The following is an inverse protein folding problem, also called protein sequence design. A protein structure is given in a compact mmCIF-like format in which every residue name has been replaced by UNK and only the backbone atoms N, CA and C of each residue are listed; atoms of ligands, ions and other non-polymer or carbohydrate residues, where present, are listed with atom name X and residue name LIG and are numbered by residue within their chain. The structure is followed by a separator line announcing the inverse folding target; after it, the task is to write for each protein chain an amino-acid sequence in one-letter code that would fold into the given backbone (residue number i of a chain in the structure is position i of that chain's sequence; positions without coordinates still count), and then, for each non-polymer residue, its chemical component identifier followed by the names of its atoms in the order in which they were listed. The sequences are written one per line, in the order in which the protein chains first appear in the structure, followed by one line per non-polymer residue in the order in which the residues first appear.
data_IF_543149164586
#
_entry.id   IF_543149164586
#
_cell.length_a   1.000
_cell.length_b   1.000
_cell.length_c   1.000
_cell.angle_alpha   90.00
_cell.angle_beta   90.00
_cell.angle_gamma   90.00
#
_symmetry.space_group_name_H-M   'P 1'
#
loop_
_entity.id
_entity.type
_entity.pdbx_description
1 polymer ?
#
# COMPACT_ATOMS: atom_id res chain seq x y z
N UNK A 1 -15.56 0.39 -7.24
CA UNK A 1 -15.18 1.81 -7.31
C UNK A 1 -16.27 3.06 -8.06
N UNK A 2 -16.21 4.45 -7.17
CA UNK A 2 -17.16 5.53 -7.55
C UNK A 2 -16.37 5.80 -8.73
N UNK A 3 -16.70 6.88 -9.75
CA UNK A 3 -15.75 7.95 -10.86
C UNK A 3 -14.75 8.47 -9.66
N UNK A 4 -13.46 8.74 -9.94
CA UNK A 4 -12.57 9.58 -9.04
C UNK A 4 -12.02 8.83 -8.18
N UNK A 5 -12.34 7.71 -7.86
CA UNK A 5 -11.70 6.37 -6.76
C UNK A 5 -10.12 6.12 -7.67
N UNK A 6 -9.60 6.03 -6.38
CA UNK A 6 -8.36 5.00 -7.06
C UNK A 6 -8.31 3.53 -6.27
N UNK A 7 -7.93 2.91 -7.25
CA UNK A 7 -7.28 1.55 -6.31
C UNK A 7 -6.06 0.86 -6.78
N UNK A 8 -5.60 0.67 -5.82
CA UNK A 8 -4.13 -0.42 -5.89
C UNK A 8 -4.01 -1.81 -5.59
N UNK A 9 -3.17 -2.64 -6.49
CA UNK A 9 -2.85 -3.77 -6.19
C UNK A 9 -2.01 -3.72 -4.63
N UNK A 10 -2.44 -4.22 -4.12
CA UNK A 10 -1.19 -4.48 -2.86
C UNK A 10 -1.44 -5.71 -2.15
N UNK A 11 0.32 -5.72 -1.45
CA UNK A 11 1.06 -6.78 -0.91
C UNK A 11 1.52 -6.41 0.24
N UNK A 12 1.21 -7.07 1.48
CA UNK A 12 2.04 -7.00 2.60
C UNK A 12 3.34 -7.41 2.31
N UNK A 13 3.90 -6.83 3.06
CA UNK A 13 5.80 -6.81 3.21
C UNK A 13 6.21 -6.39 4.54
N UNK A 14 7.65 -7.32 4.18
CA UNK A 14 8.96 -7.44 6.02
C UNK A 14 9.47 -6.18 5.43
N UNK A 15 9.57 -5.03 6.29
CA UNK A 15 10.77 -4.19 6.07
C UNK A 15 11.63 -4.23 6.66
N UNK A 16 12.57 -3.76 6.86
CA UNK A 16 13.96 -3.71 7.82
C UNK A 16 14.16 -2.64 8.49
N UNK A 17 14.32 -2.10 9.53
CA UNK A 17 14.48 -0.57 10.45
C UNK A 17 14.94 0.28 9.06
N UNK A 18 15.71 0.01 8.33
CA UNK A 18 15.97 1.40 7.31
C UNK A 18 15.08 1.65 6.39
N UNK A 19 14.33 0.49 6.48
CA UNK A 19 12.74 0.44 5.02
C UNK A 19 13.34 -0.04 4.34
N UNK A 20 14.14 -0.93 4.10
CA UNK A 20 14.44 -2.01 2.81
C UNK A 20 13.79 -3.19 3.23
N UNK A 21 12.97 -3.41 1.59
CA UNK A 21 12.54 -4.75 1.33
C UNK A 21 13.19 -6.38 2.47
N UNK A 22 12.91 -6.58 3.13
CA UNK A 22 12.97 -7.89 3.60
C UNK A 22 13.10 -9.15 2.96
N UNK A 23 11.02 -8.86 2.69
CA UNK A 23 10.38 -9.88 1.99
C UNK A 23 9.31 -9.21 1.73
N UNK A 24 8.79 -9.29 0.21
CA UNK A 24 7.78 -8.37 -0.35
C UNK A 24 6.05 -9.31 -0.44
N UNK A 25 6.28 -10.41 0.23
CA UNK A 25 5.65 -11.73 0.61
C UNK A 25 4.87 -11.94 2.11
N UNK A 26 5.69 -11.42 3.11
CA UNK A 26 6.06 -12.26 4.24
C UNK A 26 6.25 -13.80 4.45
N UNK A 27 7.38 -14.24 2.96
CA UNK A 27 8.07 -14.97 3.20
C UNK A 27 6.56 -16.16 3.13
N UNK A 28 5.50 -15.72 2.04
CA UNK A 28 4.68 -16.46 2.15
C UNK A 28 3.72 -16.99 3.30
N UNK A 29 3.79 -16.33 4.80
CA UNK A 29 3.49 -17.13 5.74
C UNK A 29 2.42 -16.08 6.76
N UNK A 30 1.90 -15.13 6.03
CA UNK A 30 0.84 -14.57 6.53
C UNK A 30 -0.54 -15.06 6.44
N UNK A 31 -0.76 -15.41 7.55
CA UNK A 31 -2.48 -16.24 7.02
C UNK A 31 -3.45 -15.10 6.53
N UNK A 32 -4.30 -15.60 6.30
CA UNK A 32 -5.49 -14.79 5.29
C UNK A 32 -6.15 -13.99 6.99
N UNK A 33 -6.48 -14.80 7.71
CA UNK A 33 -6.75 -14.02 8.81
C UNK A 33 -6.40 -13.12 9.49
N UNK A 34 -4.99 -12.94 10.00
CA UNK A 34 -4.10 -11.92 10.32
C UNK A 34 -4.29 -10.97 9.31
N UNK A 35 -3.64 -11.09 8.12
CA UNK A 35 -3.74 -9.69 7.03
C UNK A 35 -5.47 -9.01 7.13
N UNK A 36 -6.29 -9.90 7.27
CA UNK A 36 -7.45 -9.32 7.28
C UNK A 36 -7.67 -8.73 8.63
N UNK A 37 -7.59 -8.75 9.70
CA UNK A 37 -7.19 -8.41 11.02
C UNK A 37 -6.45 -7.00 10.92
N UNK A 38 -5.31 -6.84 9.95
CA UNK A 38 -4.27 -5.61 9.94
C UNK A 38 -5.23 -4.73 8.80
N UNK A 39 -5.87 -5.37 7.74
CA UNK A 39 -6.42 -4.40 7.05
C UNK A 39 -7.45 -3.67 7.67
N UNK A 40 -7.88 -4.07 8.32
CA UNK A 40 -9.61 -3.42 8.73
C UNK A 40 -8.60 -2.28 9.99
N UNK A 41 -7.61 -2.84 10.79
CA UNK A 41 -7.11 -1.73 11.93
C UNK A 41 -6.42 -0.71 10.88
N UNK A 42 -5.86 -0.86 9.89
CA UNK A 42 -5.56 0.11 9.17
C UNK A 42 -6.68 0.82 8.87
N UNK A 43 -7.77 0.50 8.03
CA UNK A 43 -9.26 1.22 8.18
C UNK A 43 -9.90 1.86 8.94
N UNK A 44 -9.78 1.06 9.82
CA UNK A 44 -10.50 1.87 11.32
C UNK A 44 -9.58 2.76 11.59
N UNK A 45 -8.61 3.18 11.46
CA UNK A 45 -7.33 4.23 12.13
C UNK A 45 -7.67 5.67 11.33
N UNK A 46 -7.72 5.47 10.13
CA UNK A 46 -8.38 6.44 9.05
C UNK A 46 -7.27 7.47 8.80
N UNK A 47 -6.38 6.76 8.71
CA UNK A 47 -4.53 7.53 8.60
C UNK A 47 -4.95 8.93 7.49
N UNK A 48 -5.97 9.15 6.88
CA UNK A 48 -5.78 10.09 5.67
C UNK A 48 -6.91 11.23 5.76
N UNK A 49 -7.80 11.16 7.58
CA UNK A 49 -8.85 12.00 7.07
C UNK A 49 -8.83 13.38 7.41
N UNK A 50 -7.45 13.77 7.95
CA UNK A 50 -6.75 15.40 7.55
C UNK A 50 -6.56 15.50 5.85
N UNK A 51 -6.61 14.65 5.28
CA UNK A 51 -5.93 15.03 3.78
C UNK A 51 -7.61 15.00 3.19
N UNK A 52 -8.67 14.84 3.67
CA UNK A 52 -10.08 14.47 2.97
C UNK A 52 -9.87 13.57 2.00
N UNK A 53 -8.94 12.55 2.73
CA UNK A 53 -9.60 11.21 2.02
C UNK A 53 -9.57 10.02 2.48
N UNK A 54 -10.49 9.09 2.35
CA UNK A 54 -10.56 7.72 3.11
C UNK A 54 -9.84 6.65 2.06
N UNK A 55 -8.96 6.22 3.24
CA UNK A 55 -8.28 4.89 2.86
C UNK A 55 -9.02 3.54 3.35
N UNK A 56 -9.18 2.47 2.32
CA UNK A 56 -9.47 1.18 2.87
C UNK A 56 -8.83 0.34 2.06
N UNK A 57 -8.08 -0.67 3.24
CA UNK A 57 -7.45 -1.84 3.07
C UNK A 57 -8.36 -3.26 3.11
N UNK A 58 -8.30 -3.71 2.17
CA UNK A 58 -9.07 -5.21 1.96
C UNK A 58 -8.22 -6.10 1.60
N UNK A 59 -7.73 -6.81 2.58
CA UNK A 59 -7.14 -8.30 2.37
C UNK A 59 -8.10 -9.06 1.58
N UNK A 60 -7.14 -10.11 0.48
CA UNK A 60 -7.65 -11.03 0.23
C UNK A 60 -7.30 -12.87 0.83
N UNK A 61 -5.89 -13.23 -0.15
CA UNK A 61 -5.39 -14.50 0.19
C UNK A 61 -3.82 -14.37 0.49
N UNK A 62 -3.55 -14.58 2.17
CA UNK A 62 -2.55 -14.04 2.69
C UNK A 62 -1.77 -13.05 2.59
N UNK A 63 -0.56 -12.73 1.53
CA UNK A 63 0.31 -11.38 1.57
C UNK A 63 -0.46 -10.13 1.17
N UNK A 64 -1.84 -10.81 -0.07
CA UNK A 64 -2.34 -9.83 -1.05
C UNK A 64 -3.91 -9.33 -0.68
N UNK A 65 -3.76 -8.09 -1.04
CA UNK A 65 -4.71 -7.38 -0.93
C UNK A 65 -5.07 -5.91 -1.80
N UNK A 66 -6.15 -4.98 -1.49
CA UNK A 66 -6.26 -4.12 -2.55
C UNK A 66 -5.88 -2.69 -1.11
N UNK A 67 -5.77 -1.64 -1.65
CA UNK A 67 -5.57 -0.33 -1.48
C UNK A 67 -6.68 0.23 -2.07
N UNK A 68 -7.47 0.72 -1.39
CA UNK A 68 -8.56 2.16 -1.69
C UNK A 68 -8.19 3.03 -1.56
N UNK A 69 -8.24 4.38 -2.29
CA UNK A 69 -8.29 5.66 -1.71
C UNK A 69 -9.76 6.28 -2.46
N UNK A 70 -10.37 6.94 -1.26
CA UNK A 70 -11.97 7.47 -2.06
C UNK A 70 -11.28 9.15 -1.33
N UNK A 71 -12.38 10.23 -2.62
CA UNK A 71 -11.99 11.48 -1.87
C UNK A 71 -13.28 11.44 -0.94
N UNK A 72 -13.40 12.27 -0.30
CA UNK A 72 -14.52 12.89 0.42
C UNK A 72 -14.60 14.35 0.55
N UNK A 73 -13.29 14.74 0.47
CA UNK A 73 -13.71 16.92 0.55
C UNK A 73 -12.32 17.39 -0.33
N UNK A 74 -11.89 16.73 -1.63
CA UNK A 74 -10.59 17.27 -2.07
C UNK A 74 -10.54 17.45 -3.31
N UNK A 75 -11.75 16.62 -4.14
CA UNK A 75 -11.98 16.82 -5.33
C UNK A 75 -11.60 15.48 -6.26
N UNK A 76 -11.47 15.04 -7.60
CA UNK A 76 -11.18 13.64 -7.83
C UNK A 76 -9.67 13.13 -7.35
N UNK A 77 -9.84 11.72 -7.75
CA UNK A 77 -8.37 11.36 -8.26
C UNK A 77 -8.02 10.45 -9.34
N UNK A 78 -6.68 10.61 -10.04
CA UNK A 78 -6.56 9.77 -10.67
C UNK A 78 -5.23 8.67 -10.76
N UNK A 79 -5.86 7.72 -11.24
CA UNK A 79 -5.28 6.34 -11.43
C UNK A 79 -3.56 6.15 -12.22
N UNK A 80 -3.24 7.69 -12.57
CA UNK A 80 -1.99 7.81 -13.32
C UNK A 80 -0.73 8.54 -12.43
N UNK A 81 -0.31 7.39 -11.64
CA UNK A 81 0.81 7.64 -10.44
C UNK A 81 1.79 6.24 -10.76
N UNK A 82 3.07 6.21 -10.24
CA UNK A 82 3.76 5.22 -10.59
C UNK A 82 3.67 4.59 -9.55
N UNK A 83 4.54 3.08 -9.20
CA UNK A 83 3.97 1.81 -8.32
C UNK A 83 5.11 2.30 -6.82
N UNK A 84 4.42 1.91 -5.97
CA UNK A 84 5.61 1.82 -4.78
C UNK A 84 6.04 -0.34 -4.67
N UNK A 85 6.02 -0.84 -5.67
CA UNK A 85 6.69 -1.77 -5.63
C UNK A 85 7.50 -2.10 -6.74
N UNK A 86 8.73 -2.31 -5.94
CA UNK A 86 10.10 -1.73 -6.89
C UNK A 86 10.34 -3.38 -7.82
N UNK A 87 9.84 -4.31 -7.90
CA UNK A 87 9.95 -5.23 -8.86
C UNK A 87 8.32 -5.26 -10.04
N UNK A 88 7.96 -4.31 -9.68
CA UNK A 88 7.22 -3.48 -10.79
C UNK A 88 6.73 -2.09 -11.11
N UNK A 89 7.36 -2.09 -12.99
CA UNK A 89 6.86 -1.02 -13.37
C UNK A 89 5.96 -1.13 -13.98
N UNK A 90 5.35 0.41 -14.28
CA UNK A 90 4.23 0.51 -15.16
C UNK A 90 4.59 1.22 -16.41
N UNK A 91 4.32 0.53 -17.51
CA UNK A 91 4.66 0.96 -18.32
C UNK A 91 3.40 0.80 -19.56
N UNK A 92 2.80 2.06 -20.24
CA UNK A 92 1.57 1.92 -21.19
C UNK A 92 0.32 1.66 -20.34
N UNK A 93 0.40 1.75 -18.71
CA UNK A 93 -0.53 1.22 -18.41
C UNK A 93 -0.35 -0.19 -17.43
N UNK A 94 0.00 -1.01 -17.75
CA UNK A 94 0.52 -2.45 -17.79
C UNK A 94 1.77 -2.42 -16.89
N UNK A 95 1.35 -2.72 -15.70
CA UNK A 95 2.56 -3.37 -15.05
C UNK A 95 3.61 -4.83 -15.12
N UNK A 96 4.68 -4.51 -15.26
CA UNK A 96 5.78 -5.52 -16.16
C UNK A 96 6.22 -5.83 -15.06
N UNK A 97 6.81 -7.37 -14.66
CA UNK A 97 7.48 -7.74 -13.15
C UNK A 97 9.39 -7.39 -13.84
N UNK A 98 9.64 -6.58 -13.13
CA UNK A 98 11.22 -6.41 -13.25
C UNK A 98 12.26 -6.74 -12.04
N UNK A 99 13.65 -6.37 -12.79
CA UNK A 99 14.37 -6.95 -11.50
C UNK A 99 14.35 -5.90 -10.58
N UNK A 100 14.87 -5.82 -9.09
CA UNK A 100 14.82 -4.73 -8.59
C UNK A 100 16.40 -4.41 -8.41
N UNK A 101 17.02 -3.32 -8.58
CA UNK A 101 18.22 -2.96 -8.13
C UNK A 101 18.36 -1.99 -7.19
N UNK A 102 16.95 -1.36 -6.70
CA UNK A 102 17.10 -0.83 -4.96
C UNK A 102 16.07 -1.66 -4.85
N UNK A 103 16.24 -2.12 -3.33
CA UNK A 103 14.90 -2.94 -2.59
C UNK A 103 14.33 -1.66 -1.30
N UNK A 104 14.11 -0.51 -1.84
CA UNK A 104 13.34 -0.09 -0.98
C UNK A 104 12.15 0.63 -1.47
N UNK A 105 11.37 0.64 -0.95
CA UNK A 105 9.80 1.05 -1.23
C UNK A 105 10.13 2.48 -1.96
N UNK A 106 9.76 2.47 -3.38
CA UNK A 106 9.52 3.99 -4.56
C UNK A 106 8.72 4.91 -3.75
N UNK A 107 8.92 5.98 -3.42
CA UNK A 107 7.62 6.72 -3.64
C UNK A 107 6.98 6.77 -5.16
N UNK A 108 5.71 6.34 -4.80
CA UNK A 108 4.80 7.01 -5.32
C UNK A 108 4.64 8.98 -6.67
N UNK A 109 4.97 8.67 -7.70
CA UNK A 109 5.35 10.16 -8.16
C UNK A 109 3.88 9.69 -9.15
N UNK A 110 3.76 11.35 -9.22
CA UNK A 110 2.42 11.15 -10.66
C UNK A 110 3.17 11.30 -11.92
N UNK A 111 2.37 10.43 -12.67
CA UNK A 111 3.08 10.21 -14.21
C UNK A 111 2.28 11.50 -14.98
N UNK A 112 1.40 12.27 -14.37
CA UNK A 112 1.39 14.12 -15.48
C UNK A 112 1.30 14.42 -14.21
N UNK A 113 0.77 15.89 -14.87
CA UNK A 113 0.56 17.53 -14.29
C UNK A 113 -0.42 17.61 -13.63
N UNK A 114 -1.26 16.76 -13.67
CA UNK A 114 -2.72 16.65 -13.52
C UNK A 114 -3.04 16.74 -12.04
N UNK A 115 -3.80 17.81 -11.29
CA UNK A 115 -3.96 18.22 -9.91
C UNK A 115 -4.43 16.78 -9.05
N UNK A 116 -5.29 15.71 -9.92
CA UNK A 116 -5.76 14.48 -9.78
C UNK A 116 -4.46 13.40 -9.11
N UNK A 117 -3.46 13.33 -10.11
CA UNK A 117 -2.44 12.10 -9.95
C UNK A 117 -1.40 13.04 -8.65
N UNK A 118 -1.18 14.19 -8.71
CA UNK A 118 -0.37 14.67 -7.85
C UNK A 118 -0.95 14.53 -6.57
N UNK A 119 -2.22 14.76 -6.15
CA UNK A 119 -3.27 14.49 -4.83
C UNK A 119 -3.28 12.74 -4.86
N UNK A 120 -3.03 12.08 -5.83
CA UNK A 120 -2.83 10.51 -5.51
C UNK A 120 -2.02 10.36 -5.12
N UNK A 121 -1.00 10.47 -5.69
CA UNK A 121 0.83 10.59 -5.19
C UNK A 121 0.95 10.57 -3.52
N UNK A 122 0.74 12.33 -3.29
CA UNK A 122 0.74 12.25 -1.83
C UNK A 122 -0.14 11.90 -0.84
N UNK A 123 -1.13 11.54 -1.27
CA UNK A 123 -1.77 10.96 -0.83
C UNK A 123 -1.48 9.14 -0.01
N UNK A 124 -1.17 9.00 -1.34
CA UNK A 124 -0.55 7.27 -1.56
C UNK A 124 0.55 7.21 -1.08
N UNK A 125 1.71 8.48 -1.03
CA UNK A 125 2.82 8.50 0.22
C UNK A 125 2.81 8.25 1.52
N UNK A 126 2.11 9.00 1.81
CA UNK A 126 1.21 9.34 3.40
C UNK A 126 0.49 8.26 4.01
N UNK A 127 -0.18 7.55 3.09
CA UNK A 127 -0.25 6.13 3.31
C UNK A 127 -0.01 5.44 4.09
N UNK A 128 1.27 5.00 2.92
CA UNK A 128 2.35 3.79 3.57
C UNK A 128 3.22 4.03 4.48
N UNK A 129 3.51 5.61 4.54
CA UNK A 129 4.37 5.66 5.45
C UNK A 129 3.52 5.87 7.19
N UNK A 130 2.33 6.32 7.02
CA UNK A 130 1.50 6.35 8.13
C UNK A 130 1.00 4.53 8.62
N UNK A 131 0.97 3.57 7.74
CA UNK A 131 0.49 2.53 8.06
C UNK A 131 1.68 1.93 8.15
N UNK A 132 3.46 1.96 7.88
CA UNK A 132 3.94 1.42 8.01
C UNK A 132 4.34 1.66 9.91
N UNK A 133 4.04 3.02 10.21
CA UNK A 133 4.08 3.28 12.05
C UNK A 133 2.81 2.26 12.34
N UNK A 134 1.73 2.12 12.04
CA UNK A 134 0.18 1.42 12.62
C UNK A 134 0.36 0.10 12.57
N UNK A 135 1.63 -0.47 11.85
CA UNK A 135 1.60 -1.94 11.87
C UNK A 135 2.59 -2.61 12.60
N UNK A 136 3.83 -1.33 12.89
CA UNK A 136 4.98 -2.25 13.45
C UNK A 136 4.48 -2.42 14.99
N UNK A 137 3.47 -1.97 15.38
CA UNK A 137 3.21 -1.82 16.82
C UNK A 137 2.19 -2.73 16.47
N UNK A 138 1.42 -3.59 15.88
CA UNK A 138 0.13 -3.96 16.11
C UNK A 138 0.76 -5.39 16.11
N UNK A 139 -0.74 -6.05 17.31
CA UNK A 139 -0.57 -7.57 18.05
C UNK A 139 -0.34 -8.60 17.44
N UNK A 140 -0.56 -8.29 16.01
CA UNK A 140 -0.61 -9.58 15.15
C UNK A 140 1.14 -9.87 14.85
N UNK A 141 1.58 -8.38 14.27
CA UNK A 141 2.99 -8.33 14.36
C UNK A 141 3.70 -8.76 15.20
N UNK A 142 3.53 -8.35 16.85
CA UNK A 142 4.37 -8.88 17.78
C UNK A 142 4.06 -9.86 17.84
N UNK A 143 3.14 -11.09 18.06
CA UNK A 143 2.54 -12.21 17.92
C UNK A 143 3.67 -13.02 17.04
N UNK A 144 3.63 -12.49 15.58
CA UNK A 144 4.63 -13.31 14.93
C UNK A 144 6.00 -13.01 15.53
N UNK A 145 6.49 -11.80 15.49
CA UNK A 145 7.84 -11.78 16.13
C UNK A 145 8.18 -12.69 17.19
N UNK A 146 7.49 -12.71 17.80
CA UNK A 146 7.80 -13.61 19.07
C UNK A 146 7.48 -14.85 18.75
N UNK A 147 7.14 -15.82 17.44
CA UNK A 147 6.72 -16.72 16.97
C UNK A 147 8.39 -16.84 15.85
N UNK A 148 9.01 -16.11 15.78
CA UNK A 148 10.25 -15.86 14.85
C UNK A 148 9.49 -15.82 13.58
N UNK A 149 8.37 -15.26 13.13
CA UNK A 149 7.51 -15.65 11.89
C UNK A 149 8.20 -14.07 11.39
N UNK A 150 8.36 -13.82 10.37
CA UNK A 150 8.48 -12.29 9.41
C UNK A 150 7.48 -11.73 9.78
N UNK A 151 7.09 -9.95 10.05
CA UNK A 151 6.22 -9.79 10.04
C UNK A 151 5.76 -8.76 9.08
N UNK A 152 4.40 -8.61 8.99
CA UNK A 152 3.59 -7.84 8.15
C UNK A 152 4.04 -6.28 8.03
N UNK A 153 4.81 -5.85 8.56
CA UNK A 153 5.04 -4.39 8.84
C UNK A 153 5.26 -2.80 7.56
N UNK A 154 4.77 -3.76 6.14
CA UNK A 154 4.74 -2.37 5.26
C UNK A 154 3.72 -2.62 3.88
N UNK A 155 3.80 -1.73 3.53
CA UNK A 155 2.61 -2.05 2.72
C UNK A 155 3.46 -1.84 0.78
N UNK A 156 3.11 -2.56 -0.27
CA UNK A 156 3.77 -2.64 -1.62
C UNK A 156 2.62 -2.43 -2.39
N UNK A 157 2.70 -1.24 -3.47
CA UNK A 157 1.18 -1.19 -3.70
C UNK A 157 1.42 -0.64 -5.57
N UNK A 158 0.61 -1.14 -6.60
CA UNK A 158 1.40 -1.46 -8.01
C UNK A 158 -0.25 -1.44 -8.79
N UNK A 159 -0.03 -0.79 -10.27
CA UNK A 159 -1.62 -0.90 -10.75
C UNK A 159 -2.67 -0.23 -10.53
N UNK A 160 -2.61 0.96 -10.24
CA UNK A 160 -3.51 2.20 -10.04
C UNK A 160 -4.79 1.94 -11.17
N UNK A 161 -5.65 1.79 -10.93
CA UNK A 161 -6.53 1.95 -11.80
C UNK A 161 -7.55 2.62 -10.80
N UNK A 162 -8.50 3.03 -11.57
CA UNK A 162 -9.88 4.41 -11.77
C UNK A 162 -11.34 3.51 -12.81
N UNK A 163 -11.68 4.01 -12.31
CA UNK A 163 -13.21 3.75 -13.62
C UNK A 163 -13.63 5.52 -13.71
#
# INVERSE_FOLDING_TARGET
LAPGDVAFRLNFATLGPDGRILDSRVGRSLATLEAIELARMLTARDLLATEGIRAEVHATVGHRGVLWLRSTRVGPLSADVSNADPFYEKIGGMGQARKATDLHVPSVEPLDRSPEAVRTARATNLFLERARAALADDPVNTRRARAGAKVANGLLVRNAGSL
#
